data_IF_815784586660
#
_entry.id   IF_815784586660
#
_cell.length_a   1.000
_cell.length_b   1.000
_cell.length_c   1.000
_cell.angle_alpha   90.00
_cell.angle_beta   90.00
_cell.angle_gamma   90.00
#
_symmetry.space_group_name_H-M   'P 1'
#
loop_
_entity.id
_entity.type
_entity.pdbx_description
1 polymer ?
#
# COMPACT_ATOMS: atom_id res chain seq x y z
N UNK A 1 -29.06 13.67 -3.12
CA UNK A 1 -28.32 14.60 -3.89
C UNK A 1 -26.71 14.29 -3.44
N UNK A 2 -26.72 14.20 -2.35
CA UNK A 2 -25.17 13.48 -1.51
C UNK A 2 -24.92 12.24 -1.51
N UNK A 3 -25.58 11.20 -1.65
CA UNK A 3 -25.14 9.85 -2.07
C UNK A 3 -25.06 9.53 -3.04
N UNK A 4 -25.59 10.36 -4.20
CA UNK A 4 -25.20 10.29 -5.85
C UNK A 4 -23.85 11.11 -6.04
N UNK A 5 -23.47 11.94 -5.35
CA UNK A 5 -22.16 12.53 -5.66
C UNK A 5 -21.04 12.00 -4.80
N UNK A 6 -21.28 11.35 -3.56
CA UNK A 6 -20.29 10.67 -3.16
C UNK A 6 -19.97 9.16 -3.66
N UNK A 7 -20.93 8.49 -4.49
CA UNK A 7 -20.63 7.60 -5.27
C UNK A 7 -20.23 8.00 -6.50
N UNK A 8 -20.19 8.91 -7.07
CA UNK A 8 -19.67 9.22 -8.31
C UNK A 8 -17.92 9.77 -7.52
N UNK A 9 -17.68 10.53 -6.85
CA UNK A 9 -16.32 10.42 -6.38
C UNK A 9 -15.59 8.92 -5.90
N UNK A 10 -16.30 7.93 -5.33
CA UNK A 10 -15.89 7.01 -5.05
C UNK A 10 -15.46 6.06 -6.71
N UNK A 11 -16.35 6.11 -7.39
CA UNK A 11 -15.66 6.05 -8.92
C UNK A 11 -14.66 6.34 -9.59
N UNK A 12 -14.29 7.88 -9.14
CA UNK A 12 -13.19 8.22 -10.11
C UNK A 12 -12.37 8.13 -8.80
N UNK A 13 -11.56 7.59 -7.34
CA UNK A 13 -11.45 7.22 -6.49
C UNK A 13 -10.62 5.75 -7.07
N UNK A 14 -11.66 4.94 -7.96
CA UNK A 14 -11.56 3.88 -7.84
C UNK A 14 -10.58 3.76 -9.85
N UNK A 15 -11.00 4.82 -10.17
CA UNK A 15 -10.10 5.14 -11.37
C UNK A 15 -9.01 5.34 -11.24
N UNK A 16 -8.28 6.30 -10.30
CA UNK A 16 -7.30 7.30 -10.03
C UNK A 16 -5.94 5.52 -9.46
N UNK A 17 -6.88 5.21 -8.48
CA UNK A 17 -5.42 3.67 -8.10
C UNK A 17 -5.66 2.50 -9.11
N UNK A 18 -6.72 2.12 -9.57
CA UNK A 18 -6.57 1.44 -11.17
C UNK A 18 -5.24 2.07 -11.85
N UNK A 19 -5.02 3.87 -11.99
CA UNK A 19 -4.31 4.46 -12.58
C UNK A 19 -2.69 4.40 -12.48
N UNK A 20 -2.68 4.59 -11.07
CA UNK A 20 -1.90 4.17 -9.88
C UNK A 20 -0.94 2.58 -10.48
N UNK A 21 -1.73 2.03 -9.96
CA UNK A 21 -1.65 0.66 -10.41
C UNK A 21 -1.02 0.08 -11.33
N UNK A 22 -1.56 0.45 -12.69
CA UNK A 22 -0.87 0.40 -13.69
C UNK A 22 0.66 1.00 -14.13
N UNK A 23 0.70 2.13 -13.23
CA UNK A 23 2.22 2.49 -13.26
C UNK A 23 3.26 2.05 -12.66
N UNK A 24 2.16 1.06 -11.66
CA UNK A 24 3.20 -0.31 -10.83
C UNK A 24 4.14 -1.29 -11.82
N UNK A 25 2.69 -1.22 -12.89
CA UNK A 25 3.12 -2.16 -13.68
C UNK A 25 4.19 -2.14 -14.72
N UNK A 26 4.30 -0.79 -15.19
CA UNK A 26 5.04 -0.69 -15.86
C UNK A 26 5.87 0.00 -15.07
N UNK A 27 6.34 0.18 -14.59
CA UNK A 27 7.90 0.53 -13.78
C UNK A 27 8.16 -1.45 -13.55
N UNK A 28 7.56 -2.43 -13.12
CA UNK A 28 7.89 -3.51 -12.91
C UNK A 28 8.70 -4.17 -14.38
N UNK A 29 8.17 -3.86 -15.38
CA UNK A 29 8.94 -4.26 -16.38
C UNK A 29 10.20 -3.39 -16.87
N UNK A 30 10.57 -2.32 -16.47
CA UNK A 30 11.76 -1.63 -17.00
C UNK A 30 12.79 -1.73 -15.35
N UNK A 31 12.27 -1.92 -14.22
CA UNK A 31 13.18 -2.05 -13.04
C UNK A 31 14.11 -4.03 -13.35
N UNK A 32 15.06 -4.24 -12.85
CA UNK A 32 15.97 -5.11 -13.34
C UNK A 32 15.53 -6.48 -12.17
N UNK A 33 14.82 -5.57 -10.71
CA UNK A 33 14.07 -6.85 -9.41
C UNK A 33 12.76 -7.14 -10.06
N UNK A 34 12.12 -6.50 -11.05
CA UNK A 34 10.82 -6.71 -11.83
C UNK A 34 9.92 -6.40 -10.78
N UNK A 35 10.00 -5.85 -9.96
CA UNK A 35 9.26 -4.83 -8.23
C UNK A 35 8.00 -4.05 -9.00
N UNK A 36 6.64 -4.14 -8.32
CA UNK A 36 5.91 -3.16 -8.90
C UNK A 36 5.85 -2.09 -8.21
N UNK A 37 6.19 -1.74 -6.87
CA UNK A 37 6.36 -0.87 -5.86
C UNK A 37 7.49 -1.40 -5.47
N UNK A 38 8.76 -0.04 -6.04
CA UNK A 38 9.84 0.19 -5.32
C UNK A 38 10.40 0.88 -4.39
N UNK A 39 9.57 0.63 -3.28
CA UNK A 39 9.65 1.01 -1.74
C UNK A 39 10.79 1.31 -0.87
N UNK A 40 11.30 1.54 0.15
CA UNK A 40 12.59 1.60 1.16
C UNK A 40 11.85 0.71 2.31
N UNK A 41 10.12 0.27 2.10
CA UNK A 41 10.09 -0.17 3.40
C UNK A 41 8.86 -0.81 3.16
N UNK A 42 8.04 -2.25 3.99
CA UNK A 42 6.71 -2.07 3.71
C UNK A 42 5.94 -1.01 4.32
N UNK A 43 5.78 0.03 5.03
CA UNK A 43 5.21 0.61 5.48
C UNK A 43 5.19 2.24 4.88
N UNK A 44 5.80 2.14 3.26
CA UNK A 44 5.91 3.06 2.45
C UNK A 44 5.18 3.15 1.39
N UNK A 45 4.35 4.29 1.36
CA UNK A 45 2.85 4.41 0.59
C UNK A 45 3.46 5.26 -0.21
N UNK A 46 5.32 6.13 -0.80
CA UNK A 46 5.28 6.85 -1.61
C UNK A 46 4.99 6.57 -2.89
N UNK A 47 4.46 7.64 -3.73
CA UNK A 47 4.18 7.63 -5.31
C UNK A 47 5.67 7.76 -5.81
N UNK A 48 6.55 8.52 -5.53
CA UNK A 48 7.88 8.86 -5.89
C UNK A 48 8.61 8.25 -6.44
N UNK A 49 8.02 6.70 -6.03
CA UNK A 49 8.76 5.15 -6.92
C UNK A 49 8.36 5.39 -8.68
N UNK A 50 6.91 5.91 -8.96
CA UNK A 50 6.15 5.78 -9.97
C UNK A 50 6.41 7.18 -11.02
N UNK A 51 6.41 8.52 -9.86
CA UNK A 51 6.25 9.72 -10.15
C UNK A 51 7.30 10.41 -10.79
N UNK A 52 7.91 11.06 -11.94
CA UNK A 52 6.98 11.49 -12.67
C UNK A 52 6.80 10.43 -13.92
N UNK A 53 7.56 9.25 -13.94
CA UNK A 53 8.20 8.47 -15.09
C UNK A 53 6.49 8.02 -15.73
N UNK A 54 6.17 7.31 -15.08
CA UNK A 54 4.81 6.39 -15.26
C UNK A 54 3.38 6.58 -14.38
N UNK A 55 3.98 7.52 -13.52
CA UNK A 55 2.57 8.85 -13.01
C UNK A 55 2.98 10.20 -13.12
N UNK A 56 2.28 10.13 -14.74
CA UNK A 56 2.56 12.11 -15.03
C UNK A 56 1.75 13.12 -14.10
N UNK A 57 0.72 13.01 -13.95
CA UNK A 57 -0.41 13.96 -13.29
C UNK A 57 -0.22 13.60 -11.55
N UNK A 58 0.66 13.99 -10.77
CA UNK A 58 0.33 13.70 -9.06
C UNK A 58 -0.97 13.88 -8.46
N UNK A 59 -1.56 14.74 -9.68
CA UNK A 59 -3.37 14.71 -8.80
C UNK A 59 -3.72 13.46 -8.98
N UNK A 60 -3.40 12.62 -9.57
CA UNK A 60 -3.79 11.28 -9.81
C UNK A 60 -4.18 10.41 -8.01
N UNK A 61 -2.82 10.91 -7.45
CA UNK A 61 -2.44 10.46 -5.95
C UNK A 61 -3.49 11.62 -4.83
N UNK A 62 -5.08 12.04 -5.38
CA UNK A 62 -5.43 12.62 -4.50
C UNK A 62 -7.21 12.04 -4.83
N UNK A 63 -7.63 11.32 -4.00
CA UNK A 63 -8.91 10.81 -3.70
C UNK A 63 -10.27 11.94 -3.60
N UNK A 64 -10.74 12.60 -4.23
CA UNK A 64 -12.31 13.43 -4.27
C UNK A 64 -12.87 13.61 -3.33
N UNK A 65 -12.99 12.93 -2.81
CA UNK A 65 -13.45 12.31 -1.56
C UNK A 65 -12.95 13.43 0.24
N UNK A 66 -11.65 13.74 -0.23
CA UNK A 66 -10.68 14.14 0.71
C UNK A 66 -10.52 15.33 0.19
N UNK A 67 -9.76 16.31 1.66
CA UNK A 67 -9.30 17.65 1.33
C UNK A 67 -7.43 17.80 1.04
N UNK A 68 -7.37 16.38 1.17
CA UNK A 68 -5.82 16.25 0.49
C UNK A 68 -5.41 16.76 -0.57
N UNK A 69 -3.86 17.39 -0.34
CA UNK A 69 -3.03 17.87 -1.17
C UNK A 69 -2.28 17.36 -1.50
N UNK A 70 -1.90 17.43 -3.05
CA UNK A 70 -0.47 17.28 -3.25
C UNK A 70 -0.02 18.54 -4.59
N UNK A 71 1.46 19.77 -3.77
CA UNK A 71 1.90 20.53 -4.37
C UNK A 71 2.72 20.24 -5.41
N UNK A 72 2.47 20.83 -6.34
CA UNK A 72 3.45 20.36 -7.47
C UNK A 72 5.38 21.10 -7.10
N UNK A 73 5.08 22.53 -6.37
CA UNK A 73 6.52 22.89 -6.12
C UNK A 73 6.77 22.88 -5.03
N UNK A 74 6.25 21.75 -3.85
CA UNK A 74 6.73 21.39 -2.78
C UNK A 74 7.77 20.35 -2.89
N UNK A 75 8.89 20.06 -3.25
CA UNK A 75 9.64 19.83 -3.99
C UNK A 75 10.91 19.66 -2.82
N UNK A 76 11.83 18.24 -2.65
CA UNK A 76 13.26 18.11 -2.05
C UNK A 76 13.97 19.41 -2.17
N UNK A 77 14.39 20.18 -1.22
CA UNK A 77 15.49 20.66 -1.73
C UNK A 77 16.52 20.02 -2.31
N UNK A 78 17.33 18.94 -2.03
CA UNK A 78 18.38 18.22 -2.32
C UNK A 78 17.80 16.61 -2.90
N UNK A 79 18.53 16.11 -4.00
CA UNK A 79 17.90 14.87 -4.22
C UNK A 79 17.90 13.76 -3.12
N UNK A 80 16.36 13.03 -2.99
CA UNK A 80 16.85 11.89 -1.79
C UNK A 80 17.61 10.82 -2.39
N UNK A 81 18.32 10.10 -1.40
CA UNK A 81 19.33 9.25 -1.55
C UNK A 81 18.98 7.76 -2.54
N UNK A 82 17.45 7.54 -2.07
CA UNK A 82 17.02 6.12 -2.59
C UNK A 82 16.31 6.76 -3.78
N UNK A 83 15.98 7.52 -4.45
CA UNK A 83 15.19 8.18 -5.97
C UNK A 83 16.75 8.45 -6.12
N UNK A 84 17.58 8.76 -6.26
CA UNK A 84 18.62 9.65 -7.49
C UNK A 84 18.52 10.90 -7.13
N UNK A 85 16.97 11.81 -7.12
CA UNK A 85 16.88 13.28 -7.94
C UNK A 85 15.99 13.48 -6.55
N UNK A 86 15.48 14.86 -6.94
CA UNK A 86 14.36 15.49 -6.04
C UNK A 86 12.95 14.78 -6.10
N UNK A 87 12.59 14.75 -5.18
CA UNK A 87 11.23 14.58 -5.28
C UNK A 87 9.82 15.16 -4.72
N UNK A 88 8.42 15.26 -4.98
CA UNK A 88 7.26 15.46 -4.63
C UNK A 88 7.72 15.23 -2.95
N UNK A 89 7.55 16.65 -2.10
CA UNK A 89 7.10 15.57 -0.70
C UNK A 89 5.51 15.38 -0.13
N UNK A 90 4.65 15.78 -0.94
CA UNK A 90 3.42 15.38 -0.95
C UNK A 90 3.18 13.84 -1.63
N UNK A 91 3.68 13.52 -2.10
CA UNK A 91 4.18 12.02 -2.81
C UNK A 91 4.53 11.16 -2.27
N UNK A 92 5.72 11.37 -1.24
CA UNK A 92 6.23 10.36 0.36
C UNK A 92 5.41 9.52 1.15
N UNK A 93 4.63 10.67 1.54
CA UNK A 93 3.55 10.28 2.68
C UNK A 93 1.99 10.06 2.28
N UNK A 94 1.30 9.40 2.76
CA UNK A 94 -0.07 9.81 2.67
C UNK A 94 0.17 10.82 4.06
N UNK A 95 -1.49 11.88 3.75
CA UNK A 95 -1.90 12.37 4.47
C UNK A 95 -2.46 12.22 5.73
N UNK A 96 -2.78 12.93 6.28
CA UNK A 96 -2.98 12.46 7.91
C UNK A 96 -4.45 12.07 8.03
N UNK A 97 -5.56 12.30 7.07
CA UNK A 97 -6.98 11.41 6.98
C UNK A 97 -7.30 12.43 5.58
N UNK A 98 -8.96 12.15 6.08
CA UNK A 98 -9.50 12.89 4.52
C UNK A 98 -9.91 14.13 4.64
N UNK A 99 -9.45 14.59 5.41
CA UNK A 99 -10.17 16.23 6.10
C UNK A 99 -8.57 17.40 6.42
N UNK A 100 -7.68 16.19 6.41
CA UNK A 100 -6.10 17.03 6.21
C UNK A 100 -5.70 18.08 4.54
N UNK A 101 -5.45 19.13 4.90
CA UNK A 101 -5.26 19.89 4.10
C UNK A 101 -3.75 20.41 4.04
N UNK A 102 -2.91 19.80 4.69
CA UNK A 102 -1.75 20.26 5.13
C UNK A 102 -0.33 19.31 3.87
N UNK A 103 -0.43 18.96 3.32
CA UNK A 103 0.21 18.22 2.50
C UNK A 103 0.15 16.09 2.56
N UNK A 104 0.48 15.76 1.56
CA UNK A 104 0.32 14.43 1.68
C UNK A 104 -0.95 13.70 0.51
N UNK A 105 -0.78 12.29 -0.34
CA UNK A 105 -1.49 11.81 -1.13
C UNK A 105 -2.44 11.07 -0.17
N UNK A 106 -3.55 10.72 -1.04
CA UNK A 106 -4.98 9.43 -0.83
C UNK A 106 -4.67 8.09 -0.35
N UNK A 107 -3.35 7.31 -1.32
CA UNK A 107 -3.38 6.13 -1.43
C UNK A 107 -2.44 5.11 -0.96
N UNK A 108 -2.51 4.42 -0.41
CA UNK A 108 -1.43 3.41 0.71
C UNK A 108 -0.89 2.41 -0.68
N UNK A 109 0.40 2.40 -0.98
CA UNK A 109 1.14 1.34 -1.23
C UNK A 109 1.31 0.08 -0.94
N UNK A 110 0.68 -0.91 -1.33
CA UNK A 110 0.58 -2.83 -0.44
C UNK A 110 2.20 -3.43 -1.45
N UNK A 111 3.09 -2.93 -1.72
CA UNK A 111 3.92 -3.30 -2.38
C UNK A 111 4.68 -4.73 -1.91
N UNK A 112 4.53 -5.49 -0.53
CA UNK A 112 4.89 -6.37 0.23
C UNK A 112 3.54 -7.59 0.10
N UNK A 113 4.29 -8.35 0.11
CA UNK A 113 3.55 -9.86 1.41
C UNK A 113 4.00 -9.58 2.71
N UNK A 114 3.17 -9.66 3.36
CA UNK A 114 3.55 -9.81 4.72
C UNK A 114 4.66 -11.25 5.08
N UNK A 115 5.08 -11.10 6.21
CA UNK A 115 5.44 -12.31 6.62
C UNK A 115 6.81 -11.97 8.00
N UNK A 116 7.38 -12.93 8.75
CA UNK A 116 7.11 -14.67 8.35
C UNK A 116 5.65 -15.39 8.49
N UNK A 117 4.97 -15.62 7.56
CA UNK A 117 4.00 -15.93 7.63
C UNK A 117 3.07 -16.97 6.72
N UNK A 118 2.57 -18.12 7.40
CA UNK A 118 1.93 -19.15 6.67
C UNK A 118 0.20 -18.73 6.13
N UNK A 119 -0.05 -18.52 4.87
CA UNK A 119 -1.40 -17.91 4.83
C UNK A 119 -3.13 -19.12 4.30
N UNK A 120 -3.67 -18.74 4.42
CA UNK A 120 -4.88 -19.88 4.50
C UNK A 120 -4.95 -21.45 3.18
N UNK A 121 -4.10 -20.99 2.32
CA UNK A 121 -3.76 -21.58 1.31
C UNK A 121 -2.87 -22.33 1.21
N UNK A 122 -2.06 -22.35 2.51
CA UNK A 122 -0.43 -22.87 2.76
C UNK A 122 0.89 -22.06 1.77
N UNK A 123 0.34 -21.20 1.36
CA UNK A 123 1.46 -20.54 0.77
C UNK A 123 2.21 -19.68 1.99
N UNK A 124 3.58 -19.80 1.86
CA UNK A 124 4.63 -19.61 3.00
C UNK A 124 5.41 -18.09 2.63
N UNK A 125 5.32 -17.09 3.05
CA UNK A 125 5.99 -15.87 2.87
C UNK A 125 7.47 -15.76 3.84
N UNK A 126 8.51 -15.71 3.57
CA UNK A 126 9.63 -15.35 4.36
C UNK A 126 10.60 -14.53 3.94
N UNK A 127 10.68 -13.24 4.25
CA UNK A 127 11.80 -12.17 3.90
C UNK A 127 13.37 -12.44 4.34
N UNK A 128 13.16 -13.44 5.48
CA UNK A 128 14.36 -12.94 5.85
C UNK A 128 15.58 -12.97 5.62
N UNK A 129 15.96 -13.82 4.49
CA UNK A 129 17.10 -14.38 3.70
C UNK A 129 17.54 -12.72 3.63
N UNK A 130 17.06 -11.92 2.96
CA UNK A 130 17.63 -10.99 1.94
C UNK A 130 17.11 -9.66 2.69
N UNK A 131 18.24 -8.39 2.56
CA UNK A 131 17.51 -7.25 3.05
C UNK A 131 16.73 -6.53 1.81
N UNK A 132 16.40 -5.60 2.38
CA UNK A 132 15.34 -4.76 1.58
C UNK A 132 16.32 -4.15 -0.31
N UNK A 133 17.50 -3.63 -0.15
CA UNK A 133 18.34 -3.56 -0.81
C UNK A 133 18.61 -4.79 -1.49
N UNK A 134 18.49 -5.74 -1.10
CA UNK A 134 18.79 -7.37 -2.42
C UNK A 134 17.39 -7.85 -2.97
N UNK A 135 16.14 -7.70 -2.17
CA UNK A 135 15.18 -7.69 -2.77
C UNK A 135 14.75 -6.83 -3.86
N UNK A 136 15.46 -5.41 -3.66
CA UNK A 136 15.38 -4.45 -4.59
C UNK A 136 16.05 -4.60 -5.96
N UNK A 137 17.15 -5.49 -5.77
CA UNK A 137 18.47 -5.59 -6.58
C UNK A 137 19.43 -4.53 -6.42
N UNK A 138 19.63 -3.97 -5.90
CA UNK A 138 20.51 -2.34 -5.58
C UNK A 138 21.44 -2.80 -5.73
N UNK A 139 22.59 -2.03 -6.23
CA UNK A 139 23.81 -1.76 -5.49
C UNK A 139 24.44 -1.20 -5.07
N UNK A 140 24.90 -1.83 -3.48
CA UNK A 140 25.04 -1.08 -2.58
C UNK A 140 26.05 0.04 -2.71
N UNK A 141 25.79 1.70 -2.07
CA UNK A 141 26.58 2.60 -2.20
C UNK A 141 26.15 3.27 -0.90
N UNK A 142 27.15 4.10 -0.38
CA UNK A 142 27.36 5.03 0.87
C UNK A 142 25.46 5.77 1.08
N UNK A 143 24.71 6.29 -0.38
CA UNK A 143 23.79 7.13 -0.22
C UNK A 143 22.58 6.47 0.26
N UNK A 144 22.91 4.67 -0.29
CA UNK A 144 21.38 3.87 -0.07
C UNK A 144 22.06 2.54 1.30
N UNK A 145 22.91 2.72 1.63
CA UNK A 145 23.66 1.48 2.70
C UNK A 145 22.61 1.30 3.89
N UNK A 146 21.69 2.03 3.99
CA UNK A 146 20.79 2.26 4.83
C UNK A 146 19.32 0.74 4.37
N UNK A 147 19.34 0.34 3.08
CA UNK A 147 18.36 -0.13 3.13
C UNK A 147 18.51 -1.53 2.70
N UNK A 148 20.41 -1.78 2.39
CA UNK A 148 21.20 -2.77 3.17
C UNK A 148 21.49 -3.35 4.09
N UNK A 149 20.88 -2.72 5.53
CA UNK A 149 20.79 -2.87 6.93
C UNK A 149 19.61 -3.23 7.71
N UNK A 150 18.47 -2.57 6.88
CA UNK A 150 17.05 -2.83 6.92
C UNK A 150 16.87 -4.57 6.48
N UNK A 151 16.69 -5.68 7.68
CA UNK A 151 15.95 -6.37 7.47
C UNK A 151 15.02 -6.52 8.01
N UNK A 152 14.04 -7.66 6.90
CA UNK A 152 12.58 -7.81 7.01
C UNK A 152 12.63 -8.96 6.79
N UNK A 153 11.12 -9.61 7.54
CA UNK A 153 10.40 -10.52 7.15
C UNK A 153 9.43 -10.86 6.18
N UNK A 154 8.89 -9.87 5.36
CA UNK A 154 8.36 -9.02 4.00
C UNK A 154 9.34 -9.62 3.26
N UNK A 155 8.02 -10.03 2.20
CA UNK A 155 8.97 -10.14 0.73
C UNK A 155 8.12 -9.38 -0.19
N UNK A 156 8.65 -8.32 -1.10
CA UNK A 156 8.53 -7.50 -2.25
C UNK A 156 7.78 -8.22 -3.29
N UNK A 157 6.58 -7.49 -3.74
CA UNK A 157 5.72 -8.20 -5.14
C UNK A 157 6.33 -7.80 -6.17
N UNK A 158 7.27 -9.03 -6.82
CA UNK A 158 7.84 -8.76 -7.92
C UNK A 158 7.04 -10.04 -9.69
N UNK A 159 7.12 -9.35 -10.55
CA UNK A 159 6.65 -10.40 -11.77
C UNK A 159 6.59 -11.69 -11.30
N UNK A 160 7.81 -12.13 -10.92
CA UNK A 160 8.18 -13.65 -11.02
C UNK A 160 7.58 -14.27 -9.96
N UNK A 161 7.19 -13.32 -8.85
CA UNK A 161 7.18 -14.14 -7.57
C UNK A 161 5.40 -14.34 -6.98
N UNK A 162 5.06 -13.67 -7.80
CA UNK A 162 3.42 -12.89 -7.65
C UNK A 162 2.87 -14.36 -8.49
N UNK A 163 2.06 -15.16 -7.99
CA UNK A 163 1.09 -16.27 -8.20
C UNK A 163 -0.47 -16.08 -8.43
N UNK A 164 -0.97 -14.84 -7.83
CA UNK A 164 -2.54 -14.67 -8.47
C UNK A 164 -2.81 -13.20 -7.89
N UNK A 165 -1.73 -12.80 -9.54
CA UNK A 165 -2.42 -11.21 -9.34
C UNK A 165 -3.71 -10.38 -9.13
N UNK A 166 -4.53 -11.45 -9.33
CA UNK A 166 -6.29 -10.97 -9.45
C UNK A 166 -6.88 -11.39 -7.55
N UNK A 167 -5.68 -11.49 -6.87
CA UNK A 167 -5.85 -11.63 -5.43
C UNK A 167 -5.30 -10.71 -4.72
N UNK A 168 -3.95 -10.02 -5.38
CA UNK A 168 -2.69 -9.63 -4.86
C UNK A 168 -3.33 -8.19 -4.90
N UNK A 169 -3.62 -7.62 -3.74
CA UNK A 169 -3.77 -5.99 -3.22
C UNK A 169 -2.23 -5.08 -4.07
N UNK A 170 -2.65 -3.80 -4.21
CA UNK A 170 -1.17 -3.32 -4.34
C UNK A 170 -1.72 -1.74 -4.23
N UNK A 171 -2.68 -1.05 -4.15
CA UNK A 171 -3.20 0.28 -4.26
C UNK A 171 -4.52 0.18 -3.17
N UNK A 172 -4.78 0.85 -1.87
CA UNK A 172 -5.89 1.12 -1.20
C UNK A 172 -6.08 2.98 -1.25
N UNK A 173 -7.23 3.14 -0.90
CA UNK A 173 -7.35 4.78 -0.60
C UNK A 173 -7.05 4.18 0.63
N UNK A 174 -6.10 5.37 0.98
CA UNK A 174 -5.28 5.76 2.56
C UNK A 174 -6.54 5.70 3.37
N UNK A 175 -6.02 5.05 4.58
CA UNK A 175 -7.01 5.22 6.01
C UNK A 175 -5.38 5.61 7.06
N UNK A 176 -4.73 6.43 7.09
CA UNK A 176 -3.42 6.88 7.70
C UNK A 176 -4.58 7.71 8.89
N UNK A 177 -4.22 7.05 9.92
CA UNK A 177 -4.20 7.58 10.86
C UNK A 177 -3.17 6.81 12.11
N UNK A 178 -2.57 5.62 12.16
CA UNK A 178 -1.57 4.71 12.46
C UNK A 178 -2.40 3.87 13.41
N UNK A 179 -3.68 3.87 13.78
CA UNK A 179 -4.26 2.93 14.89
C UNK A 179 -4.20 3.79 16.05
N UNK A 180 -5.12 4.76 17.07
CA UNK A 180 -4.75 5.09 18.20
C UNK A 180 -5.17 6.72 17.91
N UNK A 181 -5.61 7.22 17.14
CA UNK A 181 -6.08 8.82 17.64
C UNK A 181 -7.92 8.07 17.11
N UNK A 182 -8.39 8.89 18.28
CA UNK A 182 -9.83 9.05 18.10
C UNK A 182 -10.54 9.19 17.03
N UNK A 183 -11.17 8.37 16.39
CA UNK A 183 -12.23 8.25 15.00
C UNK A 183 -11.12 7.32 13.97
N UNK A 184 -9.85 7.03 14.23
CA UNK A 184 -9.49 6.07 13.98
C UNK A 184 -8.49 5.07 14.51
N UNK A 185 -9.44 3.98 14.47
CA UNK A 185 -8.85 2.91 15.88
C UNK A 185 -7.81 2.07 15.10
N UNK A 186 -8.39 1.61 13.84
CA UNK A 186 -7.89 0.39 13.51
C UNK A 186 -6.70 0.89 12.27
N UNK A 187 -5.62 0.20 12.21
CA UNK A 187 -5.02 0.54 10.93
C UNK A 187 -5.66 -0.49 10.05
N UNK A 188 -5.41 -0.06 8.67
CA UNK A 188 -5.33 -0.81 7.66
C UNK A 188 -7.46 -1.63 7.08
N UNK A 189 -8.31 -0.07 7.85
CA UNK A 189 -9.54 -0.83 7.96
C UNK A 189 -10.19 0.85 7.83
N UNK A 190 -11.53 0.55 7.10
CA UNK A 190 -11.90 1.80 7.61
C UNK A 190 -12.82 2.68 8.45
N UNK A 191 -12.55 3.42 8.80
CA UNK A 191 -12.95 4.36 9.95
C UNK A 191 -13.50 5.54 10.08
N UNK A 192 -14.10 6.44 10.25
CA UNK A 192 -14.44 7.79 10.03
C UNK A 192 -13.59 8.81 9.82
N UNK A 193 -12.48 8.89 9.78
CA UNK A 193 -11.43 9.47 9.05
C UNK A 193 -10.68 9.39 8.09
N UNK A 194 -11.05 8.10 7.27
CA UNK A 194 -10.14 7.69 6.48
C UNK A 194 -11.47 8.26 5.29
N UNK A 195 -10.63 8.10 4.12
CA UNK A 195 -11.33 8.75 2.50
C UNK A 195 -12.77 8.57 2.16
N UNK A 196 -13.58 7.75 3.03
CA UNK A 196 -15.10 7.20 2.44
C UNK A 196 -15.50 6.74 3.90
N UNK A 197 -14.59 7.29 4.64
CA UNK A 197 -15.31 6.73 6.23
C UNK A 197 -15.79 5.34 6.49
N UNK A 198 -16.47 5.01 7.22
CA UNK A 198 -16.69 3.45 7.62
C UNK A 198 -17.21 2.74 6.30
N UNK A 199 -17.55 3.29 5.06
CA UNK A 199 -18.21 2.38 4.20
C UNK A 199 -17.73 1.09 3.28
N UNK A 200 -15.95 1.94 3.69
CA UNK A 200 -15.39 0.77 2.81
C UNK A 200 -14.31 1.07 1.98
N UNK A 201 -13.52 0.61 0.99
CA UNK A 201 -12.06 1.05 0.92
C UNK A 201 -12.28 0.46 -1.00
N UNK A 202 -11.87 1.69 -1.69
CA UNK A 202 -11.13 1.27 -3.21
C UNK A 202 -10.12 -0.01 -2.95
N UNK A 203 -9.72 -0.88 -3.44
CA UNK A 203 -8.75 -1.66 -3.73
C UNK A 203 -8.71 -1.95 -5.01
N UNK A 204 -7.42 -1.62 -5.13
CA UNK A 204 -6.97 -2.09 -6.53
C UNK A 204 -6.05 -3.29 -6.47
N UNK A 205 -5.59 -4.20 -7.39
CA UNK A 205 -5.06 -5.47 -7.64
C UNK A 205 -4.16 -5.51 -8.94
N UNK A 206 -2.85 -6.51 -9.01
CA UNK A 206 -2.05 -6.44 -9.83
C UNK A 206 -2.55 -6.70 -10.85
N UNK A 207 -4.05 -7.13 -11.43
CA UNK A 207 -3.87 -7.71 -12.60
C UNK A 207 -5.25 -6.16 -12.93
N UNK A 208 -4.71 -5.12 -12.74
CA UNK A 208 -5.46 -3.78 -12.38
C UNK A 208 -6.96 -3.91 -12.71
N UNK A 209 -7.75 -4.69 -12.23
CA UNK A 209 -9.54 -4.51 -11.45
C UNK A 209 -9.39 -3.54 -10.27
N UNK A 210 -10.00 -2.78 -9.58
CA UNK A 210 -10.37 -2.42 -8.58
C UNK A 210 -11.60 -2.80 -8.29
N UNK A 211 -11.43 -3.27 -6.67
CA UNK A 211 -13.07 -3.67 -5.96
C UNK A 211 -13.41 -2.53 -4.83
N UNK A 212 -14.25 -2.07 -4.65
CA UNK A 212 -15.09 -1.68 -3.51
C UNK A 212 -15.53 -2.80 -2.82
N UNK A 213 -14.13 -2.77 -1.32
CA UNK A 213 -14.38 -3.65 -0.02
C UNK A 213 -14.98 -3.05 0.91
N UNK A 214 -15.92 -3.93 1.36
CA UNK A 214 -16.91 -3.71 2.21
C UNK A 214 -16.10 -4.27 3.71
N UNK A 215 -16.11 -3.53 5.06
CA UNK A 215 -15.65 -3.93 6.35
C UNK A 215 -15.31 -5.13 6.19
N UNK A 216 -16.53 -5.74 6.29
CA UNK A 216 -16.73 -7.78 6.61
C UNK A 216 -16.00 -8.23 5.30
N UNK A 217 -16.01 -7.54 4.20
CA UNK A 217 -14.58 -8.78 3.22
C UNK A 217 -13.38 -8.46 3.41
N UNK A 218 -12.72 -7.26 4.12
CA UNK A 218 -11.61 -7.04 4.29
C UNK A 218 -10.66 -8.17 4.71
N UNK A 219 -10.84 -8.74 6.03
CA UNK A 219 -10.33 -10.09 6.56
C UNK A 219 -9.61 -11.00 5.21
N UNK A 220 -11.05 -11.26 4.48
CA UNK A 220 -10.54 -12.19 3.32
C UNK A 220 -9.82 -11.88 2.44
N UNK A 221 -9.74 -10.31 2.12
CA UNK A 221 -9.24 -9.78 0.84
C UNK A 221 -7.78 -9.99 1.26
N UNK A 222 -7.55 -9.30 2.16
CA UNK A 222 -6.21 -9.00 2.79
C UNK A 222 -5.53 -10.96 2.76
N UNK A 223 -6.04 -11.27 3.48
CA UNK A 223 -5.15 -13.00 3.45
C UNK A 223 -5.26 -13.90 2.31
N UNK A 224 -6.09 -13.42 1.27
CA UNK A 224 -5.85 -13.43 -0.49
C UNK A 224 -5.03 -13.38 -1.06
N UNK A 225 -4.60 -11.87 -0.34
CA UNK A 225 -3.46 -11.48 -0.90
C UNK A 225 -1.82 -11.81 -0.38
N UNK A 226 -2.00 -12.41 0.66
CA UNK A 226 -0.48 -12.50 1.72
C UNK A 226 -0.36 -11.38 2.39
N UNK A 227 -1.28 -10.65 2.60
CA UNK A 227 -1.55 -9.82 3.97
C UNK A 227 -1.88 -9.82 5.10
N UNK A 228 -1.33 -9.44 6.27
CA UNK A 228 -2.44 -9.47 7.65
C UNK A 228 -3.40 -8.43 7.41
N UNK A 229 -4.57 -9.02 8.16
CA UNK A 229 -5.88 -8.71 8.57
C UNK A 229 -5.41 -7.27 9.26
N UNK A 230 -6.97 -6.39 9.34
CA UNK A 230 -6.75 -5.20 10.05
C UNK A 230 -6.17 -5.39 11.68
N UNK A 231 -5.19 -4.86 12.40
CA UNK A 231 -4.47 -5.63 13.15
C UNK A 231 -5.31 -5.34 14.27
N UNK A 232 -6.06 -4.53 14.85
CA UNK A 232 -7.40 -4.47 16.11
C UNK A 232 -8.52 -4.89 16.09
N UNK A 233 -8.80 -5.41 15.04
CA UNK A 233 -10.79 -5.74 15.35
C UNK A 233 -10.70 -6.87 14.14
N UNK A 234 -9.62 -7.55 13.54
CA UNK A 234 -10.05 -8.66 12.76
C UNK A 234 -11.04 -9.67 13.33
N UNK A 235 -10.75 -10.04 14.44
CA UNK A 235 -11.32 -11.13 15.69
C UNK A 235 -13.20 -10.53 15.39
N UNK A 236 -13.39 -9.02 15.57
CA UNK A 236 -14.73 -8.61 15.60
C UNK A 236 -15.44 -9.29 14.27
N UNK A 237 -14.53 -9.01 13.07
CA UNK A 237 -15.23 -9.35 11.83
C UNK A 237 -15.15 -10.67 11.28
N UNK A 238 -14.06 -11.44 11.58
CA UNK A 238 -13.87 -12.81 11.26
C UNK A 238 -13.70 -13.47 12.52
N UNK A 239 -14.74 -13.82 13.54
CA UNK A 239 -14.48 -14.31 14.48
C UNK A 239 -13.83 -16.17 14.57
N UNK A 240 -14.09 -16.67 13.44
CA UNK A 240 -13.25 -17.89 13.09
C UNK A 240 -11.97 -17.62 12.51
N UNK A 241 -11.58 -17.13 12.05
CA UNK A 241 -10.09 -16.71 11.56
C UNK A 241 -9.51 -16.88 13.11
N UNK A 242 -7.82 -17.55 13.26
CA UNK A 242 -7.14 -18.06 14.19
C UNK A 242 -6.15 -17.72 13.40
N UNK A 243 -5.16 -16.57 14.69
CA UNK A 243 -3.74 -16.53 14.90
C UNK A 243 -3.14 -17.14 14.93
N UNK A 244 -2.01 -18.01 14.62
CA UNK A 244 -1.05 -18.92 15.94
C UNK A 244 0.39 -18.24 15.69
N UNK A 245 1.06 -19.18 15.90
CA UNK A 245 2.72 -19.17 15.69
C UNK A 245 3.24 -20.52 15.59
N UNK A 246 4.10 -21.15 14.42
CA UNK A 246 4.41 -22.40 14.73
C UNK A 246 5.79 -22.14 13.58
N UNK A 247 6.96 -22.39 14.27
CA UNK A 247 8.44 -22.35 14.09
C UNK A 247 8.80 -21.15 13.33
N UNK A 248 8.40 -20.03 14.17
CA UNK A 248 8.94 -18.86 14.29
C UNK A 248 7.75 -17.52 12.32
N UNK A 249 7.02 -18.83 12.13
CA UNK A 249 5.60 -17.97 10.90
C UNK A 249 4.33 -17.80 12.09
N UNK A 250 4.17 -16.77 11.60
CA UNK A 250 2.25 -17.03 11.85
C UNK A 250 1.82 -17.39 11.39
N UNK A 251 0.43 -17.86 11.69
CA UNK A 251 -0.07 -19.15 10.33
C UNK A 251 -1.55 -18.66 10.91
N UNK A 252 -2.23 -18.46 10.01
CA UNK A 252 -3.45 -17.95 9.62
C UNK A 252 -4.25 -19.22 9.12
N UNK A 253 -5.47 -19.50 9.83
CA UNK A 253 -6.66 -20.49 9.42
C UNK A 253 -7.89 -20.22 9.94
N UNK A 254 -9.11 -21.14 9.28
CA UNK A 254 -10.11 -21.30 9.79
C UNK A 254 -10.32 -22.68 10.83
#
# INVERSE_FOLDING_TARGET
LSKARELAKRTQCASNARQITFACVYQSEDTPAKVYAATASTGSDSLNHIYPKYLKNPQLGICPSTQNIVREDHRSPTPVPFYGRKILYDLEETADNAADDKGGHSYEIWGWFDGPSIYLDRTRIDGRSECVGQQLRMTRTEENKTVFDQKTACVIKKQNTVKRPFSCLLVLDSDQGGGGKAGDENNNYPDALNNHGKEGLNISYLDGHTQWAKPRELPSIYLRGYNDPPYDNWQTIAPNLTKTTRDGYTVWSY
#
